data_IF_200598251815
#
_entry.id   IF_200598251815
#
_cell.length_a   1.000
_cell.length_b   1.000
_cell.length_c   1.000
_cell.angle_alpha   90.00
_cell.angle_beta   90.00
_cell.angle_gamma   90.00
#
_symmetry.space_group_name_H-M   'P 1'
#
loop_
_entity.id
_entity.type
_entity.pdbx_description
1 polymer ?
#
# COMPACT_ATOMS: atom_id res chain seq x y z
N UNK A 1 -33.69 6.25 6.22
CA UNK A 1 -33.90 4.79 6.56
C UNK A 1 -33.24 4.16 5.33
N UNK A 2 -31.93 4.44 5.37
CA UNK A 2 -31.20 3.68 4.01
C UNK A 2 -30.94 2.17 4.35
N UNK A 3 -31.51 1.14 3.87
CA UNK A 3 -31.37 -0.48 3.77
C UNK A 3 -29.57 -0.85 3.63
N UNK A 4 -29.16 -1.82 4.38
CA UNK A 4 -27.54 -2.45 3.84
C UNK A 4 -27.87 -3.32 2.33
N UNK A 5 -28.59 -2.94 1.85
CA UNK A 5 -28.87 -3.95 0.36
C UNK A 5 -28.66 -3.03 -0.40
N UNK A 6 -28.20 -1.85 -0.91
CA UNK A 6 -28.11 -0.75 -2.07
C UNK A 6 -26.20 -0.47 -1.93
N UNK A 7 -25.50 -1.31 -0.97
CA UNK A 7 -24.36 -0.77 -1.21
C UNK A 7 -23.61 -1.85 -2.07
N UNK A 8 -24.42 -2.87 -2.61
CA UNK A 8 -24.24 -4.33 -3.03
C UNK A 8 -23.64 -4.35 -4.25
N UNK A 9 -23.69 -3.68 -5.14
CA UNK A 9 -24.12 -3.73 -6.63
C UNK A 9 -23.70 -2.71 -7.10
N UNK A 10 -22.85 -1.46 -6.50
CA UNK A 10 -22.39 -0.32 -7.64
C UNK A 10 -21.31 -0.30 -8.18
N UNK A 11 -21.56 -0.62 -9.47
CA UNK A 11 -20.54 -0.45 -10.38
C UNK A 11 -19.35 0.31 -10.44
N UNK A 12 -20.07 1.64 -9.82
CA UNK A 12 -18.73 2.74 -9.52
C UNK A 12 -17.39 2.13 -8.50
N UNK A 13 -18.03 0.85 -7.68
CA UNK A 13 -16.78 0.65 -6.63
C UNK A 13 -15.47 0.24 -7.42
N UNK A 14 -15.55 -0.20 -8.66
CA UNK A 14 -14.73 -1.56 -10.09
C UNK A 14 -13.66 -0.26 -10.15
N UNK A 15 -13.94 0.89 -9.68
CA UNK A 15 -13.51 2.23 -11.00
C UNK A 15 -12.72 3.02 -9.85
N UNK A 16 -12.38 2.86 -8.36
CA UNK A 16 -12.01 3.69 -7.68
C UNK A 16 -10.89 3.30 -7.02
N UNK A 17 -10.36 2.73 -6.89
CA UNK A 17 -9.00 2.14 -6.43
C UNK A 17 -7.58 2.11 -7.61
N UNK A 18 -6.97 3.69 -7.91
CA UNK A 18 -5.97 3.64 -8.88
C UNK A 18 -4.50 3.41 -7.86
N UNK A 19 -3.72 2.69 -8.46
CA UNK A 19 -2.41 2.89 -7.80
C UNK A 19 -1.48 3.61 -8.83
N UNK A 20 -0.36 4.28 -8.21
CA UNK A 20 0.75 4.87 -8.89
C UNK A 20 1.94 4.28 -8.24
N UNK A 21 3.33 4.11 -8.90
CA UNK A 21 4.65 4.42 -8.44
C UNK A 21 5.20 5.20 -8.79
N UNK A 22 5.74 5.63 -7.88
CA UNK A 22 6.77 7.11 -7.97
C UNK A 22 7.80 6.33 -8.84
N UNK A 23 8.14 6.80 -9.68
CA UNK A 23 9.72 6.15 -10.63
C UNK A 23 10.53 6.59 -9.76
N UNK A 24 11.94 6.11 -9.92
CA UNK A 24 12.64 6.34 -8.62
C UNK A 24 13.03 7.51 -9.66
N UNK A 25 13.03 8.18 -8.44
CA UNK A 25 13.90 9.81 -8.23
C UNK A 25 15.59 9.80 -7.73
N UNK A 26 15.84 10.82 -8.31
CA UNK A 26 17.27 10.79 -7.31
C UNK A 26 17.39 11.34 -5.65
N UNK A 27 15.97 11.91 -5.24
CA UNK A 27 15.90 12.14 -3.76
C UNK A 27 15.26 10.92 -3.00
N UNK A 28 16.06 11.38 -1.78
CA UNK A 28 15.31 10.50 -0.63
C UNK A 28 13.83 10.36 -0.46
N UNK A 29 13.50 9.38 0.25
CA UNK A 29 12.08 8.90 0.05
C UNK A 29 11.47 9.81 1.23
N UNK A 30 12.09 10.13 2.00
CA UNK A 30 11.68 10.89 3.03
C UNK A 30 11.76 12.73 2.60
N UNK A 31 12.77 13.14 1.52
CA UNK A 31 12.54 14.17 1.19
C UNK A 31 11.07 13.98 -0.21
N UNK A 32 11.12 12.95 -0.78
CA UNK A 32 9.75 12.87 -1.64
C UNK A 32 8.66 13.05 -1.09
N UNK A 33 8.88 12.26 0.34
CA UNK A 33 7.42 12.45 1.61
C UNK A 33 6.79 13.77 1.66
N UNK A 34 8.12 14.66 2.34
CA UNK A 34 7.70 15.80 2.16
C UNK A 34 7.32 16.83 1.57
N UNK A 35 8.24 16.32 -0.03
CA UNK A 35 7.47 17.45 -1.00
C UNK A 35 6.16 16.81 -1.88
N UNK A 36 5.80 16.31 -1.68
CA UNK A 36 4.33 15.66 -1.99
C UNK A 36 3.15 15.83 -0.56
N UNK A 37 3.78 15.92 0.40
CA UNK A 37 2.82 15.97 1.74
C UNK A 37 2.46 17.57 1.57
N UNK A 38 3.38 18.10 1.50
CA UNK A 38 3.48 20.18 1.00
C UNK A 38 2.54 20.30 -0.06
N UNK A 39 2.70 19.50 -1.11
CA UNK A 39 2.08 19.68 -2.34
C UNK A 39 0.64 19.35 -2.13
N UNK A 40 0.10 18.37 -1.41
CA UNK A 40 -1.49 17.90 -0.92
C UNK A 40 -2.08 18.30 -0.04
N UNK A 41 -1.32 19.41 0.80
CA UNK A 41 -1.82 20.41 1.92
C UNK A 41 -1.88 21.65 1.14
N UNK A 42 -1.28 22.09 0.38
CA UNK A 42 -1.34 23.33 -0.75
C UNK A 42 -2.44 22.88 -1.68
N UNK A 43 -2.94 21.77 -2.30
CA UNK A 43 -4.44 21.02 -2.60
C UNK A 43 -5.33 20.90 -1.68
N UNK A 44 -5.36 21.28 -0.52
CA UNK A 44 -6.37 21.47 0.67
C UNK A 44 -6.75 19.95 1.10
N UNK A 45 -5.94 18.92 1.08
CA UNK A 45 -5.93 17.72 1.71
C UNK A 45 -5.60 18.28 3.41
N UNK A 46 -6.01 17.50 4.17
CA UNK A 46 -5.55 17.03 5.69
C UNK A 46 -4.67 16.09 5.79
N UNK A 47 -4.04 15.54 7.03
CA UNK A 47 -3.50 14.31 7.12
C UNK A 47 -4.80 13.75 7.93
N UNK A 48 -4.30 12.31 8.10
CA UNK A 48 -5.60 11.59 8.70
C UNK A 48 -4.91 11.32 10.20
N UNK A 49 -5.88 11.54 11.31
CA UNK A 49 -5.56 11.25 12.67
C UNK A 49 -4.78 9.84 12.93
N UNK A 50 -5.22 8.89 11.88
CA UNK A 50 -4.61 7.75 12.72
C UNK A 50 -3.74 7.15 11.77
N UNK A 51 -3.21 8.04 10.58
CA UNK A 51 -2.06 7.29 9.94
C UNK A 51 -1.64 8.74 9.35
N UNK A 52 -0.21 9.14 9.19
CA UNK A 52 0.02 10.03 9.02
C UNK A 52 0.66 9.80 7.56
N UNK A 53 0.12 8.98 6.69
CA UNK A 53 0.57 8.90 5.67
C UNK A 53 -0.69 8.69 4.83
N UNK A 54 -1.88 9.03 5.30
CA UNK A 54 -3.03 9.36 4.78
C UNK A 54 -3.12 10.66 4.15
N UNK A 55 -4.00 10.76 3.57
CA UNK A 55 -4.26 12.47 3.46
C UNK A 55 -5.95 12.53 2.81
N UNK A 56 -7.08 12.89 3.28
CA UNK A 56 -8.41 13.35 2.98
C UNK A 56 -8.23 14.89 2.73
N UNK A 57 -8.93 14.62 1.13
CA UNK A 57 -9.56 15.70 1.25
C UNK A 57 -11.06 15.79 1.39
N UNK A 58 -12.04 16.69 1.54
CA UNK A 58 -13.49 16.71 1.67
C UNK A 58 -13.96 17.70 1.02
N UNK A 59 -14.99 17.84 -0.34
CA UNK A 59 -15.34 19.01 -0.17
C UNK A 59 -16.97 18.27 -1.11
N UNK A 60 -17.51 19.18 0.11
CA UNK A 60 -19.18 18.47 -0.05
C UNK A 60 -19.51 17.32 0.39
N UNK A 61 -20.48 16.68 -0.70
CA UNK A 61 -20.05 14.99 -0.82
C UNK A 61 -19.15 14.80 -0.74
N UNK A 62 -18.41 14.69 -1.74
CA UNK A 62 -17.07 14.25 -2.32
C UNK A 62 -15.90 14.47 -1.21
N UNK A 63 -15.21 12.85 -1.45
CA UNK A 63 -14.26 12.26 -0.68
C UNK A 63 -13.37 11.83 -1.28
N UNK A 64 -11.94 11.86 -1.22
CA UNK A 64 -10.88 11.92 -1.83
C UNK A 64 -9.62 11.41 -0.54
N UNK A 65 -9.12 10.39 -0.69
CA UNK A 65 -8.48 9.65 0.11
C UNK A 65 -6.88 8.99 -0.62
N UNK A 66 -5.91 9.51 -0.02
CA UNK A 66 -4.71 9.70 -0.83
C UNK A 66 -3.89 8.88 0.26
N UNK A 67 -3.10 7.79 -0.13
CA UNK A 67 -2.16 6.80 1.22
C UNK A 67 -1.11 6.71 0.46
N UNK A 68 -0.08 7.30 0.88
CA UNK A 68 1.57 7.17 0.36
C UNK A 68 2.49 6.23 1.25
N UNK A 69 2.85 4.77 0.36
CA UNK A 69 3.71 4.30 0.92
C UNK A 69 5.15 3.96 0.29
N UNK A 70 6.13 4.49 1.10
CA UNK A 70 7.40 4.73 0.41
C UNK A 70 7.25 5.05 -1.30
N UNK A 71 7.46 4.17 -2.35
CA UNK A 71 7.01 4.27 -3.49
C UNK A 71 5.92 4.04 -3.96
N UNK A 72 5.16 3.45 -3.36
CA UNK A 72 3.66 3.33 -4.25
C UNK A 72 2.62 4.26 -3.44
N UNK A 73 1.69 4.76 -3.92
CA UNK A 73 0.35 6.17 -3.71
C UNK A 73 -0.62 5.29 -3.87
N UNK A 74 -1.55 5.10 -2.96
CA UNK A 74 -3.23 4.42 -3.18
C UNK A 74 -4.25 6.01 -3.41
N UNK A 75 -4.81 5.97 -4.43
CA UNK A 75 -5.94 7.17 -4.50
C UNK A 75 -7.10 6.30 -4.60
N UNK A 76 -8.35 6.57 -3.56
CA UNK A 76 -9.48 6.56 -3.71
C UNK A 76 -10.56 7.65 -2.98
N UNK A 77 -11.43 7.04 -3.57
CA UNK A 77 -12.44 8.08 -3.33
C UNK A 77 -14.01 7.83 -4.04
N UNK A 78 -14.92 8.96 -4.08
CA UNK A 78 -16.68 8.84 -4.96
C UNK A 78 -16.56 9.60 -5.54
N UNK A 79 -15.27 10.45 -6.33
CA UNK A 79 -15.70 11.21 -7.39
C UNK A 79 -14.78 11.17 -8.24
N UNK A 80 -15.24 10.72 -9.12
CA UNK A 80 -13.94 10.16 -10.25
C UNK A 80 -13.13 11.72 -10.85
N UNK A 81 -14.00 12.79 -11.27
CA UNK A 81 -13.70 13.57 -11.51
C UNK A 81 -12.41 14.43 -10.54
N UNK A 82 -12.79 14.60 -9.22
CA UNK A 82 -11.56 15.05 -8.38
C UNK A 82 -10.42 14.42 -8.21
N UNK A 83 -10.47 12.86 -8.68
CA UNK A 83 -9.47 11.97 -8.90
C UNK A 83 -8.85 11.99 -9.91
N UNK A 84 -9.45 12.25 -11.08
CA UNK A 84 -8.50 12.61 -12.24
C UNK A 84 -7.61 13.51 -12.69
N UNK A 85 -8.59 14.87 -12.02
CA UNK A 85 -8.06 16.03 -11.94
C UNK A 85 -6.57 15.82 -11.26
N UNK A 86 -6.85 15.28 -9.26
CA UNK A 86 -5.65 15.19 -8.43
C UNK A 86 -4.42 14.24 -9.20
N UNK A 87 -4.88 13.38 -9.96
CA UNK A 87 -3.96 12.55 -10.71
C UNK A 87 -3.02 13.29 -11.70
N UNK A 88 -4.02 14.05 -12.34
CA UNK A 88 -2.98 14.70 -13.45
C UNK A 88 -2.58 15.93 -13.22
N UNK A 89 -2.31 16.84 -11.91
CA UNK A 89 -1.80 17.61 -11.25
C UNK A 89 -0.38 16.70 -10.59
N UNK A 90 -0.79 15.37 -10.09
CA UNK A 90 0.68 14.69 -9.18
C UNK A 90 1.58 14.06 -10.79
N UNK A 91 0.38 13.86 -11.52
CA UNK A 91 1.35 13.36 -12.40
C UNK A 91 2.28 14.04 -13.43
N UNK A 92 2.12 15.46 -13.56
CA UNK A 92 2.24 16.46 -13.76
C UNK A 92 3.96 17.03 -13.10
N UNK A 93 3.89 17.39 -11.82
CA UNK A 93 4.57 17.55 -10.66
C UNK A 93 5.56 17.05 -10.21
N UNK A 94 4.84 15.87 -10.63
CA UNK A 94 6.08 14.04 -9.95
C UNK A 94 5.78 13.25 -10.57
N UNK A 95 6.77 12.53 -11.46
CA UNK A 95 6.89 11.14 -12.34
C UNK A 95 6.74 10.63 -11.77
N UNK A 96 5.43 10.28 -11.86
CA UNK A 96 4.45 9.02 -11.24
C UNK A 96 4.26 8.16 -12.37
N UNK A 97 4.05 6.84 -12.15
CA UNK A 97 3.55 5.75 -13.02
C UNK A 97 2.55 5.38 -12.89
N UNK A 98 1.38 5.65 -13.55
CA UNK A 98 -0.09 4.84 -13.56
C UNK A 98 0.52 3.15 -13.50
N UNK A 99 -0.10 2.49 -12.34
CA UNK A 99 0.21 1.27 -12.24
C UNK A 99 -1.53 0.76 -13.03
N UNK A 100 -2.47 1.69 -12.84
CA UNK A 100 -4.10 1.73 -12.97
C UNK A 100 -4.68 0.83 -11.57
N UNK A 101 -5.58 -0.11 -11.91
CA UNK A 101 -6.04 -0.80 -10.79
C UNK A 101 -4.98 -1.60 -9.46
N UNK A 102 -5.95 -1.09 -8.51
CA UNK A 102 -4.88 -1.83 -7.83
C UNK A 102 -4.75 -3.56 -6.96
N UNK A 103 -3.73 -3.90 -7.72
CA UNK A 103 -3.57 -5.81 -7.54
C UNK A 103 -2.49 -6.01 -6.90
N UNK A 104 -1.44 -5.20 -6.32
CA UNK A 104 -0.97 -5.58 -5.63
C UNK A 104 0.13 -4.29 -5.13
N UNK A 105 -0.04 -4.35 -3.45
CA UNK A 105 0.60 -3.42 -2.62
C UNK A 105 0.93 -4.15 -1.59
N UNK A 106 2.26 -3.23 -0.91
CA UNK A 106 2.94 -3.97 0.23
C UNK A 106 2.75 -5.63 0.24
N UNK A 107 3.32 -6.33 -1.27
CA UNK A 107 3.05 -7.59 -1.27
C UNK A 107 1.46 -8.22 -0.76
N UNK A 108 0.39 -7.53 -0.60
CA UNK A 108 -1.15 -7.73 -0.54
C UNK A 108 -1.60 -7.93 -2.13
N UNK A 109 -1.99 -8.96 -2.35
CA UNK A 109 -2.50 -9.30 -3.61
C UNK A 109 -3.92 -8.93 -3.36
N UNK A 110 -4.35 -7.91 -4.64
CA UNK A 110 -5.75 -7.61 -4.21
C UNK A 110 -6.75 -8.17 -5.54
N UNK A 111 -7.56 -8.78 -5.31
CA UNK A 111 -8.36 -9.57 -5.82
C UNK A 111 -9.96 -8.45 -6.23
N UNK A 112 -10.67 -8.02 -7.38
CA UNK A 112 -11.57 -7.62 -7.21
C UNK A 112 -12.94 -8.49 -7.71
N UNK A 113 -13.77 -9.08 -6.14
CA UNK A 113 -14.79 -9.67 -6.95
C UNK A 113 -16.12 -9.15 -6.34
N UNK A 114 -17.06 -9.31 -7.41
CA UNK A 114 -18.35 -9.05 -7.15
C UNK A 114 -19.04 -8.37 -6.00
N UNK A 115 -18.69 -9.05 -5.18
CA UNK A 115 -19.38 -8.86 -3.61
C UNK A 115 -18.28 -8.21 -2.45
N UNK A 116 -17.15 -7.51 -3.30
CA UNK A 116 -16.34 -7.26 -2.45
C UNK A 116 -14.70 -7.29 -2.90
N UNK A 117 -14.20 -7.38 -1.93
CA UNK A 117 -12.31 -7.03 -2.20
C UNK A 117 -12.33 -8.24 -1.45
N UNK A 118 -11.17 -9.42 -2.29
CA UNK A 118 -10.58 -10.54 -1.24
C UNK A 118 -8.98 -10.04 -1.36
N UNK A 119 -8.13 -9.69 -0.10
CA UNK A 119 -6.45 -9.76 0.07
C UNK A 119 -6.01 -10.85 0.20
N UNK A 120 -5.19 -10.93 -0.32
CA UNK A 120 -4.23 -12.51 0.13
C UNK A 120 -2.56 -11.94 0.04
N UNK A 121 -1.88 -12.85 0.73
CA UNK A 121 -0.40 -12.39 0.45
C UNK A 121 0.16 -14.05 0.08
N UNK A 122 -0.66 -14.62 -0.94
CA UNK A 122 -0.37 -16.27 -1.01
C UNK A 122 0.99 -16.03 -2.40
N UNK A 123 1.35 -14.89 -3.02
CA UNK A 123 2.01 -15.11 -3.49
C UNK A 123 3.22 -14.58 -3.43
N UNK A 124 3.33 -13.64 -2.35
CA UNK A 124 4.27 -12.94 -1.46
C UNK A 124 4.98 -14.18 -0.71
N UNK A 125 4.00 -15.23 0.10
CA UNK A 125 4.68 -16.25 1.05
C UNK A 125 5.40 -17.34 0.14
N UNK A 126 4.64 -17.46 -1.36
CA UNK A 126 5.37 -18.48 -2.32
C UNK A 126 6.76 -17.64 -2.49
N UNK A 127 6.80 -16.81 -3.14
CA UNK A 127 8.22 -16.37 -3.40
C UNK A 127 8.85 -16.34 -2.08
N UNK A 128 8.64 -15.70 -0.97
CA UNK A 128 9.29 -15.70 -0.09
C UNK A 128 9.92 -17.10 0.44
N UNK A 129 9.36 -18.34 0.54
CA UNK A 129 9.53 -19.80 0.40
C UNK A 129 10.56 -20.15 -0.69
N UNK A 130 10.41 -19.22 -1.93
CA UNK A 130 11.33 -20.27 -3.24
C UNK A 130 12.67 -19.46 -2.92
N UNK A 131 12.63 -17.79 -1.91
CA UNK A 131 13.89 -17.39 -1.91
C UNK A 131 14.66 -17.78 -1.06
N UNK A 132 14.23 -18.07 0.06
CA UNK A 132 14.40 -19.33 1.34
C UNK A 132 15.09 -20.89 0.93
N UNK A 133 14.56 -21.33 -0.04
CA UNK A 133 14.78 -22.55 -0.67
C UNK A 133 13.90 -23.39 0.45
N UNK A 134 12.81 -22.68 0.95
CA UNK A 134 11.82 -23.50 2.44
C UNK A 134 10.61 -24.09 1.32
N UNK A 135 10.49 -24.37 -0.08
CA UNK A 135 9.32 -24.95 -0.91
C UNK A 135 8.98 -26.31 -0.21
N UNK A 136 9.73 -27.04 -0.14
CA UNK A 136 9.95 -28.09 0.36
C UNK A 136 10.28 -28.84 2.09
N UNK A 137 10.49 -27.41 2.77
CA UNK A 137 10.07 -27.73 4.22
C UNK A 137 8.99 -28.54 5.28
N UNK A 138 9.59 -29.65 5.88
CA UNK A 138 8.90 -30.39 6.85
C UNK A 138 7.83 -29.29 7.65
N UNK A 139 7.18 -29.46 7.94
CA UNK A 139 6.00 -28.56 8.40
C UNK A 139 6.89 -28.70 10.22
N UNK A 140 6.76 -28.05 10.91
CA UNK A 140 7.19 -28.01 12.34
C UNK A 140 6.45 -27.38 12.97
N UNK A 141 5.44 -27.65 13.89
CA UNK A 141 4.55 -27.31 14.74
C UNK A 141 4.89 -26.04 15.64
N UNK A 142 6.07 -25.78 16.05
CA UNK A 142 6.92 -24.51 16.52
C UNK A 142 7.66 -24.22 15.86
N UNK A 143 7.67 -22.67 15.04
CA UNK A 143 8.27 -21.97 14.09
C UNK A 143 9.83 -21.77 15.23
N UNK A 144 9.82 -21.63 16.57
CA UNK A 144 10.85 -20.99 17.36
C UNK A 144 11.28 -22.17 17.87
N UNK A 145 12.68 -21.95 18.10
CA UNK A 145 13.18 -23.11 19.44
C UNK A 145 13.16 -22.94 20.72
N UNK A 146 12.52 -24.11 21.26
CA UNK A 146 12.03 -23.56 22.72
C UNK A 146 13.74 -23.86 23.57
N UNK A 147 14.48 -23.84 23.17
CA UNK A 147 15.73 -23.54 23.88
C UNK A 147 16.66 -22.76 22.92
N UNK A 148 17.53 -21.59 23.18
CA UNK A 148 18.10 -20.96 22.39
C UNK A 148 19.74 -21.96 22.87
N UNK A 149 20.14 -23.07 22.45
CA UNK A 149 21.89 -23.05 23.32
C UNK A 149 22.52 -21.81 22.98
N UNK A 150 22.80 -21.27 23.90
CA UNK A 150 23.62 -19.74 24.52
C UNK A 150 24.76 -20.78 24.71
N UNK A 151 25.61 -21.17 24.01
CA UNK A 151 27.15 -21.84 23.99
C UNK A 151 27.57 -20.06 24.13
N UNK A 152 28.63 -20.00 24.69
CA UNK A 152 29.17 -18.49 24.96
C UNK A 152 30.21 -18.50 24.06
N UNK A 153 29.78 -19.28 23.44
CA UNK A 153 31.24 -18.95 21.82
C UNK A 153 30.66 -18.20 21.07
N UNK A 154 29.40 -18.03 20.66
CA UNK A 154 28.15 -17.36 19.83
C UNK A 154 28.57 -15.77 19.97
N UNK A 155 29.51 -14.90 19.95
CA UNK A 155 29.79 -13.40 19.60
C UNK A 155 30.06 -13.33 18.42
N UNK A 156 29.63 -13.67 17.50
CA UNK A 156 29.32 -12.87 16.06
C UNK A 156 27.89 -12.21 15.34
N UNK A 157 27.93 -10.94 15.55
CA UNK A 157 26.55 -10.35 15.58
C UNK A 157 26.11 -10.34 14.43
N UNK A 158 24.86 -10.93 14.60
CA UNK A 158 24.06 -11.49 13.29
C UNK A 158 23.88 -10.53 12.21
N UNK A 159 24.14 -10.51 11.00
CA UNK A 159 24.26 -9.21 10.00
C UNK A 159 22.79 -8.93 9.88
N UNK A 160 22.50 -8.09 10.62
CA UNK A 160 21.28 -7.61 10.07
C UNK A 160 20.06 -7.85 8.56
N UNK A 161 21.62 -7.34 7.26
CA UNK A 161 21.02 -7.55 6.50
C UNK A 161 20.85 -8.13 5.31
N UNK A 162 20.71 -9.74 6.25
CA UNK A 162 20.21 -11.34 5.77
C UNK A 162 18.78 -10.97 5.66
N UNK A 163 17.93 -10.35 6.66
CA UNK A 163 16.54 -9.92 6.79
C UNK A 163 15.91 -8.97 6.23
N UNK A 164 16.57 -7.82 5.78
CA UNK A 164 16.06 -6.59 5.28
C UNK A 164 15.60 -6.64 4.21
#
# INVERSE_FOLDING_TARGET
MITRSKLKNDPSLKSQMVTFAATRSDITPRARFDKLSQCLLHLGFYCGKADSSLFILRKGQSIVLLLIYVDDIIVTGNDNNIISDLISTLSSEFSLKDLRSLHYFLGLEVKYLPNGLFVSQTKYTRDLLEHTKMMECTHINTPMALKSIITLSDEQPINPTRYR
#
